data_IF_130390524921
#
_entry.id   IF_130390524921
#
_cell.length_a   1.000
_cell.length_b   1.000
_cell.length_c   1.000
_cell.angle_alpha   90.00
_cell.angle_beta   90.00
_cell.angle_gamma   90.00
#
_symmetry.space_group_name_H-M   'P 1'
#
loop_
_entity.id
_entity.type
_entity.pdbx_description
1 polymer ?
#
# COMPACT_ATOMS: atom_id res chain seq x y z
N UNK A 1 9.49 15.70 -15.33
CA UNK A 1 10.50 14.93 -15.04
C UNK A 1 10.35 13.99 -14.11
N UNK A 2 9.70 12.79 -14.55
CA UNK A 2 8.95 12.25 -13.13
C UNK A 2 9.04 10.55 -14.04
N UNK A 3 10.00 10.50 -14.47
CA UNK A 3 10.50 8.65 -14.77
C UNK A 3 11.80 7.58 -13.77
N UNK A 4 12.22 8.37 -13.02
CA UNK A 4 13.09 7.40 -12.11
C UNK A 4 12.54 7.22 -10.56
N UNK A 5 10.99 7.28 -10.62
CA UNK A 5 10.90 6.44 -9.27
C UNK A 5 10.30 5.16 -9.69
N UNK A 6 9.85 4.77 -10.64
CA UNK A 6 8.54 3.63 -11.39
C UNK A 6 9.27 2.07 -11.29
N UNK A 7 10.82 1.87 -11.45
CA UNK A 7 11.19 0.70 -11.66
C UNK A 7 12.15 0.09 -10.73
N UNK A 8 12.10 0.20 -9.62
CA UNK A 8 12.71 -0.26 -8.08
C UNK A 8 12.36 0.26 -6.96
N UNK A 9 11.55 -0.37 -6.19
CA UNK A 9 11.53 -0.26 -4.97
C UNK A 9 10.78 0.38 -4.35
N UNK A 10 9.62 0.88 -3.93
CA UNK A 10 8.87 0.97 -2.61
C UNK A 10 8.06 -0.08 -1.74
N UNK A 11 9.26 -1.02 -1.41
CA UNK A 11 8.86 -1.85 -0.54
C UNK A 11 9.54 -1.42 0.72
N UNK A 12 9.20 -0.05 1.02
CA UNK A 12 9.81 0.90 2.31
C UNK A 12 8.16 1.29 2.50
N UNK A 13 8.49 1.36 3.79
CA UNK A 13 7.52 2.30 4.56
C UNK A 13 7.19 3.39 4.38
N UNK A 14 5.82 3.84 4.21
CA UNK A 14 5.46 4.99 3.81
C UNK A 14 4.63 5.53 4.95
N UNK A 15 4.70 6.32 5.70
CA UNK A 15 4.45 6.62 7.21
C UNK A 15 3.16 7.82 6.58
N UNK A 16 3.10 8.70 5.48
CA UNK A 16 2.13 9.65 4.80
C UNK A 16 2.40 9.36 3.40
N UNK A 17 1.41 9.71 3.12
CA UNK A 17 1.41 10.22 1.24
C UNK A 17 1.46 11.30 1.39
N UNK A 18 2.05 12.48 0.52
CA UNK A 18 2.16 13.73 0.05
C UNK A 18 0.89 14.61 -0.61
N UNK A 19 0.24 13.25 -1.36
CA UNK A 19 -1.11 13.89 -2.03
C UNK A 19 -1.94 12.72 -2.04
N UNK A 20 -3.84 12.96 -1.75
CA UNK A 20 -4.05 12.15 -2.97
C UNK A 20 -3.26 11.56 -4.36
N UNK A 21 -3.32 12.47 -4.97
CA UNK A 21 -2.53 11.76 -5.88
C UNK A 21 -1.37 11.24 -6.06
N UNK A 22 -0.47 11.47 -4.67
CA UNK A 22 0.46 10.26 -5.01
C UNK A 22 -0.30 8.90 -4.63
N UNK A 23 -1.18 8.87 -3.53
CA UNK A 23 -1.89 7.56 -3.42
C UNK A 23 -2.88 6.87 -3.90
N UNK A 24 -2.98 7.92 -5.50
CA UNK A 24 -3.56 7.38 -6.47
C UNK A 24 -2.68 6.21 -7.05
N UNK A 25 -1.69 6.89 -7.89
CA UNK A 25 -0.56 6.37 -8.42
C UNK A 25 0.53 5.17 -7.42
N UNK A 26 0.40 5.01 -6.54
CA UNK A 26 0.44 4.02 -5.22
C UNK A 26 0.02 3.29 -5.50
N UNK A 27 -1.32 2.84 -5.53
CA UNK A 27 -2.65 1.98 -5.62
C UNK A 27 -2.23 1.22 -7.33
N UNK A 28 -2.21 2.46 -8.25
CA UNK A 28 -1.70 1.92 -10.00
C UNK A 28 -0.66 1.25 -10.13
N UNK A 29 0.65 1.57 -9.22
CA UNK A 29 1.26 0.57 -8.90
C UNK A 29 1.19 -0.98 -8.05
N UNK A 30 0.26 -1.01 -6.88
CA UNK A 30 0.15 -2.10 -6.40
C UNK A 30 -1.02 -2.88 -7.12
N UNK A 31 -1.68 -2.44 -8.25
CA UNK A 31 -2.19 -3.30 -9.32
C UNK A 31 -1.42 -3.61 -10.23
N UNK A 32 -0.67 -3.10 -10.65
CA UNK A 32 0.48 -3.56 -11.37
C UNK A 32 1.26 -5.13 -10.83
N UNK A 33 1.53 -4.92 -9.63
CA UNK A 33 1.96 -5.93 -8.81
C UNK A 33 1.32 -7.53 -8.38
N UNK A 34 0.05 -7.06 -8.87
CA UNK A 34 -1.42 -7.89 -8.59
C UNK A 34 -1.00 -8.09 -10.28
N UNK A 35 -1.24 -7.73 -11.02
CA UNK A 35 -1.53 -8.47 -12.33
C UNK A 35 -0.09 -9.00 -12.82
N UNK A 36 1.07 -8.53 -12.33
CA UNK A 36 2.50 -9.61 -12.40
C UNK A 36 2.72 -10.78 -11.34
N UNK A 37 1.73 -10.79 -10.33
CA UNK A 37 1.57 -12.04 -9.86
C UNK A 37 2.29 -12.09 -8.68
N UNK A 38 3.05 -10.80 -8.32
CA UNK A 38 4.05 -10.90 -7.73
C UNK A 38 3.61 -10.52 -6.01
N UNK A 39 2.28 -10.05 -6.22
CA UNK A 39 1.85 -9.91 -4.75
C UNK A 39 -0.20 -10.53 -4.58
N UNK A 40 -0.23 -11.25 -3.81
CA UNK A 40 -1.14 -11.53 -3.73
C UNK A 40 -2.14 -10.51 -2.73
N UNK A 41 -3.73 -10.25 -2.99
CA UNK A 41 -4.26 -9.21 -1.94
C UNK A 41 -5.21 -10.77 -1.50
N UNK A 42 -4.71 -10.11 -0.16
CA UNK A 42 -5.67 -11.32 1.29
C UNK A 42 -7.01 -10.16 2.38
N UNK A 43 -7.16 -10.72 3.00
CA UNK A 43 -8.38 -10.64 3.68
C UNK A 43 -8.01 -9.65 4.70
N UNK A 44 -8.43 -8.65 5.24
CA UNK A 44 -7.51 -7.81 6.47
C UNK A 44 -8.18 -8.86 7.74
N UNK A 45 -7.22 -9.29 8.02
CA UNK A 45 -7.60 -10.14 9.85
C UNK A 45 -7.11 -9.06 10.82
N UNK A 46 -6.60 -7.94 10.91
CA UNK A 46 -6.44 -6.88 12.24
C UNK A 46 -6.42 -5.18 11.11
N UNK A 47 -7.90 -4.69 12.06
CA UNK A 47 -7.27 -3.23 11.64
C UNK A 47 -6.14 -2.19 11.72
N UNK A 48 -5.57 -1.41 11.24
CA UNK A 48 -4.52 -0.71 12.10
C UNK A 48 -5.04 0.61 12.86
N UNK A 49 -6.36 0.69 12.66
CA UNK A 49 -6.89 1.36 13.93
C UNK A 49 -8.01 1.23 14.17
N UNK A 50 -9.17 0.64 13.56
CA UNK A 50 -10.53 0.76 13.77
C UNK A 50 -11.11 -0.19 12.19
N UNK A 51 -11.91 -0.80 12.21
CA UNK A 51 -13.18 -1.09 11.30
C UNK A 51 -13.19 0.39 10.57
N UNK A 52 -13.56 1.12 10.44
CA UNK A 52 -13.98 2.14 9.48
C UNK A 52 -12.55 2.77 8.86
N UNK A 53 -11.54 2.51 9.16
CA UNK A 53 -10.48 2.46 7.57
C UNK A 53 -10.41 1.57 6.58
N UNK A 54 -10.82 2.13 5.35
CA UNK A 54 -10.25 1.45 4.33
C UNK A 54 -9.17 0.70 4.46
N UNK A 55 -9.03 -0.34 4.27
CA UNK A 55 -7.31 -1.03 4.61
C UNK A 55 -7.54 -1.93 3.23
N UNK A 56 -6.18 -2.35 2.60
CA UNK A 56 -5.90 -3.34 1.05
C UNK A 56 -4.72 -4.11 2.30
N UNK A 57 -4.84 -5.76 2.42
CA UNK A 57 -3.68 -6.41 2.71
C UNK A 57 -3.41 -7.37 1.44
N UNK A 58 -1.84 -7.23 1.73
CA UNK A 58 -1.18 -7.74 0.25
C UNK A 58 -0.27 -8.69 0.77
N UNK A 59 -0.11 -9.93 0.39
CA UNK A 59 1.03 -11.12 0.68
C UNK A 59 1.80 -10.86 -0.46
N UNK A 60 3.35 -11.14 0.08
CA UNK A 60 4.78 -11.11 -1.05
C UNK A 60 4.60 -12.87 -1.13
N UNK A 61 5.36 -13.22 -2.64
CA UNK A 61 6.04 -14.72 -2.04
C UNK A 61 6.77 -15.30 -0.92
N UNK A 62 7.77 -14.20 -0.19
CA UNK A 62 8.17 -14.15 0.41
C UNK A 62 7.63 -14.61 2.04
N UNK A 63 6.20 -14.63 1.64
CA UNK A 63 5.01 -14.64 3.00
C UNK A 63 5.49 -13.21 3.84
N UNK A 64 5.99 -12.02 3.76
CA UNK A 64 5.78 -10.85 4.39
C UNK A 64 4.12 -10.33 3.93
N UNK A 65 3.83 -9.90 4.57
CA UNK A 65 2.10 -9.11 4.98
C UNK A 65 2.62 -7.58 4.90
N UNK A 66 1.95 -6.51 3.78
CA UNK A 66 1.97 -5.25 3.73
C UNK A 66 0.03 -4.85 3.50
N UNK A 67 0.00 -3.76 4.37
CA UNK A 67 -0.81 -3.02 4.76
C UNK A 67 -0.89 -2.19 3.72
N UNK A 68 -1.62 -1.37 2.66
CA UNK A 68 -2.06 -0.24 2.55
C UNK A 68 -3.33 0.77 3.18
N UNK A 69 -3.28 1.46 3.99
CA UNK A 69 -4.76 2.00 4.98
C UNK A 69 -5.36 3.60 3.64
N UNK A 70 -6.13 3.69 4.02
CA UNK A 70 -6.79 4.80 2.80
C UNK A 70 -6.40 6.00 3.40
N UNK A 71 -6.11 7.17 2.92
CA UNK A 71 -6.66 8.11 3.60
C UNK A 71 -7.35 8.76 3.79
N UNK A 72 -7.54 9.18 5.14
CA UNK A 72 -8.50 10.14 5.46
C UNK A 72 -8.40 11.00 6.90
N UNK A 73 -8.48 12.05 6.08
CA UNK A 73 -8.07 13.66 6.54
C UNK A 73 -8.38 14.25 7.95
N UNK A 74 -7.20 13.98 9.35
CA UNK A 74 -5.76 14.82 8.62
C UNK A 74 -4.95 13.68 8.38
N UNK A 75 -5.59 12.23 8.49
CA UNK A 75 -4.46 11.24 7.93
C UNK A 75 -3.97 11.04 6.70
N UNK A 76 -2.99 11.14 5.68
CA UNK A 76 -2.70 10.80 4.83
C UNK A 76 -2.80 9.29 4.30
N UNK A 77 -2.86 8.49 5.08
CA UNK A 77 -2.61 6.80 4.92
C UNK A 77 -1.42 5.98 5.13
N UNK A 78 -1.12 4.95 5.14
CA UNK A 78 -0.68 4.47 5.72
C UNK A 78 0.14 3.46 4.81
N UNK A 79 1.63 2.79 4.44
CA UNK A 79 2.00 1.78 3.47
C UNK A 79 3.24 1.28 4.33
N UNK A 80 2.81 0.04 4.93
CA UNK A 80 3.90 -0.93 5.47
C UNK A 80 3.77 -2.48 5.76
N UNK A 81 4.52 -3.14 6.75
CA UNK A 81 4.50 -4.22 6.71
C UNK A 81 3.44 -4.60 8.07
N UNK A 82 2.19 -5.87 7.76
CA UNK A 82 1.43 -6.10 8.93
C UNK A 82 2.49 -6.82 9.92
N UNK A 83 3.01 -6.49 11.09
CA UNK A 83 3.84 -7.29 12.23
C UNK A 83 2.99 -8.12 13.51
#
# INVERSE_FOLDING_TARGET
>A
MDSKIMSSYIWEEINSFQSIGEFNRFQDWLNLQLNDGVITEIPVTAYYASENFHERWFKKHSGEIWRLVDPDFPFLGYWGPVR
#
